data_IF_922837501537
#
_entry.id   IF_922837501537
#
_cell.length_a   1.000
_cell.length_b   1.000
_cell.length_c   1.000
_cell.angle_alpha   90.00
_cell.angle_beta   90.00
_cell.angle_gamma   90.00
#
_symmetry.space_group_name_H-M   'P 1'
#
loop_
_entity.id
_entity.type
_entity.pdbx_description
1 polymer ?
#
# COMPACT_ATOMS: atom_id res chain seq x y z
N UNK A 1 7.33 29.04 15.14
CA UNK A 1 5.57 28.72 14.75
C UNK A 1 5.03 27.76 15.06
N UNK A 2 5.12 26.50 14.32
CA UNK A 2 4.34 25.28 13.90
C UNK A 2 3.50 24.56 15.24
N UNK A 3 5.27 24.54 15.78
CA UNK A 3 4.81 23.77 16.98
C UNK A 3 3.92 24.26 18.37
N UNK A 4 4.10 25.41 18.11
CA UNK A 4 2.96 26.08 19.28
C UNK A 4 1.70 26.20 18.76
N UNK A 5 1.65 26.47 17.61
CA UNK A 5 -0.19 26.26 16.88
C UNK A 5 -0.75 24.99 17.08
N UNK A 6 0.20 23.62 16.26
CA UNK A 6 0.03 22.42 16.75
C UNK A 6 -0.70 22.25 17.67
N UNK A 7 0.21 22.63 19.34
CA UNK A 7 -0.27 22.01 20.79
C UNK A 7 -1.50 22.87 21.02
N UNK A 8 -1.49 23.80 20.53
CA UNK A 8 -3.37 24.31 20.79
C UNK A 8 -4.22 23.74 20.20
N UNK A 9 -3.75 23.56 18.64
CA UNK A 9 -5.38 22.52 18.07
C UNK A 9 -5.51 21.18 18.53
N UNK A 10 -4.20 20.86 19.41
CA UNK A 10 -4.24 19.27 19.98
C UNK A 10 -5.13 19.47 21.20
N UNK A 11 -5.07 20.63 22.37
CA UNK A 11 -5.46 20.70 23.39
C UNK A 11 -7.07 21.01 23.07
N UNK A 12 -7.27 21.78 21.66
CA UNK A 12 -8.61 22.37 21.03
C UNK A 12 -9.63 21.14 20.61
N UNK A 13 -8.31 19.90 20.26
CA UNK A 13 -9.39 18.66 20.05
C UNK A 13 -9.55 18.08 21.23
N UNK A 14 -8.91 18.04 21.80
CA UNK A 14 -8.90 17.11 23.41
C UNK A 14 -10.15 17.78 24.40
N UNK A 15 -10.60 18.83 24.35
CA UNK A 15 -11.28 19.88 24.79
C UNK A 15 -12.91 19.13 23.70
N UNK A 16 -13.26 19.42 22.74
CA UNK A 16 -14.14 19.68 21.70
C UNK A 16 -14.74 17.71 22.13
N UNK A 17 -13.36 16.91 22.45
CA UNK A 17 -13.63 15.73 22.71
C UNK A 17 -14.82 15.45 23.50
N UNK A 18 -14.29 15.99 24.67
CA UNK A 18 -15.01 16.07 26.34
C UNK A 18 -16.78 16.75 25.97
N UNK A 19 -17.10 17.25 24.59
CA UNK A 19 -18.54 17.73 24.63
C UNK A 19 -19.46 17.12 23.92
N UNK A 20 -18.86 16.08 22.86
CA UNK A 20 -19.45 15.47 21.81
C UNK A 20 -20.19 15.93 20.84
N UNK A 21 -19.95 17.37 20.65
CA UNK A 21 -20.46 18.15 19.27
C UNK A 21 -19.83 17.69 18.37
N UNK A 22 -20.54 17.40 17.03
CA UNK A 22 -19.99 17.39 16.39
C UNK A 22 -19.86 18.47 15.50
N UNK A 23 -20.40 18.94 15.83
CA UNK A 23 -20.05 20.57 14.51
C UNK A 23 -18.58 21.33 15.13
N UNK A 24 -18.49 20.92 16.26
CA UNK A 24 -17.14 21.42 17.06
C UNK A 24 -16.13 20.95 16.92
N UNK A 25 -15.89 19.51 16.40
CA UNK A 25 -15.49 18.30 16.39
C UNK A 25 -14.69 18.53 14.70
N UNK A 26 -15.78 18.24 13.87
CA UNK A 26 -15.37 18.71 12.78
C UNK A 26 -14.68 19.87 12.32
N UNK A 27 -14.76 21.48 12.92
CA UNK A 27 -14.41 22.41 12.55
C UNK A 27 -12.66 21.92 13.23
N UNK A 28 -12.96 21.64 14.76
CA UNK A 28 -11.27 21.39 14.91
C UNK A 28 -10.52 20.67 14.08
N UNK A 29 -10.96 19.38 13.42
CA UNK A 29 -10.11 18.34 13.25
C UNK A 29 -10.19 19.07 11.27
N UNK A 30 -11.41 20.13 10.95
CA UNK A 30 -10.84 20.48 9.56
C UNK A 30 -9.60 21.73 9.52
N UNK A 31 -9.89 22.38 10.52
CA UNK A 31 -9.02 23.49 10.61
C UNK A 31 -7.37 22.74 10.83
N UNK A 32 -7.55 21.79 11.71
CA UNK A 32 -6.07 21.42 12.22
C UNK A 32 -5.26 20.99 11.11
N UNK A 33 -6.46 20.11 10.50
CA UNK A 33 -5.54 18.68 8.90
C UNK A 33 -5.74 19.63 7.61
N UNK A 34 -5.71 21.18 7.39
CA UNK A 34 -6.07 21.62 6.55
C UNK A 34 -4.69 22.47 7.06
N UNK A 35 -3.93 23.07 7.85
CA UNK A 35 -2.57 23.22 7.89
C UNK A 35 -1.34 21.84 8.32
N UNK A 36 -2.02 20.88 8.59
CA UNK A 36 -1.00 19.71 9.25
C UNK A 36 -1.58 18.75 8.48
N UNK A 37 -1.57 18.48 6.85
CA UNK A 37 -2.09 17.54 6.40
C UNK A 37 -1.52 15.92 6.50
N UNK A 38 -0.30 16.08 6.39
CA UNK A 38 0.88 14.77 6.93
C UNK A 38 0.79 13.87 7.90
N UNK A 39 -0.36 14.95 8.83
CA UNK A 39 -0.40 14.23 10.21
C UNK A 39 -1.84 12.82 10.02
N UNK A 40 -1.55 11.90 9.23
CA UNK A 40 -2.47 10.86 8.74
C UNK A 40 -3.10 10.63 9.76
N UNK A 41 -2.82 9.91 11.15
CA UNK A 41 -3.27 9.38 12.35
C UNK A 41 -4.84 10.35 12.89
N UNK A 42 -4.70 11.85 13.13
CA UNK A 42 -5.52 12.91 12.69
C UNK A 42 -6.87 12.86 12.22
N UNK A 43 -6.26 11.86 10.69
CA UNK A 43 -7.27 12.03 9.84
C UNK A 43 -8.54 10.88 10.07
N UNK A 44 -7.41 9.63 10.64
CA UNK A 44 -8.28 8.20 10.54
C UNK A 44 -8.84 8.42 12.07
N UNK A 45 -8.76 9.30 13.19
CA UNK A 45 -9.33 9.98 14.41
C UNK A 45 -10.59 10.33 13.68
N UNK A 46 -10.36 11.51 13.09
CA UNK A 46 -11.93 12.07 12.54
C UNK A 46 -12.82 11.16 11.75
N UNK A 47 -12.27 10.37 11.26
CA UNK A 47 -13.18 9.60 10.47
C UNK A 47 -13.82 8.54 11.38
N UNK A 48 -12.96 8.01 12.35
CA UNK A 48 -13.77 7.40 13.64
C UNK A 48 -14.40 7.95 14.44
N UNK A 49 -14.30 9.38 14.62
CA UNK A 49 -15.15 10.41 15.48
C UNK A 49 -16.52 10.55 14.81
N UNK A 50 -16.38 10.64 13.41
CA UNK A 50 -17.64 10.68 12.19
C UNK A 50 -18.37 9.27 12.25
N UNK A 51 -17.70 8.60 12.31
CA UNK A 51 -18.25 6.95 11.99
C UNK A 51 -19.12 6.91 13.82
N UNK A 52 -18.71 7.35 14.91
CA UNK A 52 -19.64 7.20 16.26
C UNK A 52 -20.90 7.63 15.91
N UNK A 53 -20.96 8.76 14.88
CA UNK A 53 -21.91 9.97 15.15
C UNK A 53 -23.18 10.65 14.33
N UNK A 54 -22.13 10.07 13.02
CA UNK A 54 -22.62 10.23 11.58
C UNK A 54 -23.23 9.06 10.94
N UNK A 55 -23.59 9.65 9.79
CA UNK A 55 -23.94 8.55 8.35
C UNK A 55 -22.78 8.02 7.94
N UNK A 56 -22.61 7.25 7.23
CA UNK A 56 -21.79 6.14 6.38
C UNK A 56 -20.87 7.40 5.28
N UNK A 57 -21.62 8.36 4.68
CA UNK A 57 -21.60 9.37 4.11
C UNK A 57 -20.39 10.31 4.46
N UNK A 58 -21.05 10.59 5.43
CA UNK A 58 -19.98 11.51 5.99
C UNK A 58 -18.77 11.37 6.91
N UNK A 59 -18.22 9.83 7.01
CA UNK A 59 -16.92 9.00 7.23
C UNK A 59 -16.22 9.35 5.90
N UNK A 60 -17.20 8.36 4.65
CA UNK A 60 -16.64 8.22 3.25
C UNK A 60 -15.96 9.48 2.53
N UNK A 61 -16.49 10.92 3.40
CA UNK A 61 -16.26 12.42 2.69
C UNK A 61 -15.31 12.80 3.35
N UNK A 62 -15.09 12.27 4.53
CA UNK A 62 -13.43 12.06 5.55
C UNK A 62 -12.23 11.41 5.03
N UNK A 63 -12.45 10.19 4.65
CA UNK A 63 -11.35 8.90 4.31
C UNK A 63 -11.19 9.62 2.46
N UNK A 64 -12.27 10.27 1.65
CA UNK A 64 -12.07 10.52 1.03
C UNK A 64 -10.53 12.36 0.47
N UNK A 65 -11.16 13.16 1.02
CA UNK A 65 -10.49 14.28 1.41
C UNK A 65 -8.96 13.47 1.95
N UNK A 66 -8.69 12.58 3.02
CA UNK A 66 -7.64 12.25 3.48
C UNK A 66 -6.44 11.60 2.33
N UNK A 67 -7.00 10.50 1.48
CA UNK A 67 -6.54 10.12 0.72
C UNK A 67 -6.50 11.03 -0.64
N UNK A 68 -6.74 12.15 -0.89
CA UNK A 68 -5.96 13.13 -1.60
C UNK A 68 -5.28 13.94 -1.04
N UNK A 69 -5.22 14.34 0.38
CA UNK A 69 -4.10 15.08 1.19
C UNK A 69 -2.86 14.07 0.98
N UNK A 70 -3.19 12.79 1.41
CA UNK A 70 -2.20 11.42 1.79
C UNK A 70 -2.34 10.88 1.29
N UNK A 71 -2.01 10.31 -0.41
CA UNK A 71 -2.30 9.86 -1.05
C UNK A 71 -1.63 8.07 -1.26
N UNK A 72 -0.50 8.20 -0.64
CA UNK A 72 0.85 7.00 -0.60
C UNK A 72 0.56 6.75 0.85
N UNK A 73 -0.20 7.49 1.66
CA UNK A 73 -0.60 6.86 3.22
C UNK A 73 -0.82 4.90 3.51
N UNK A 74 -0.40 3.73 4.07
CA UNK A 74 -0.74 3.10 4.04
C UNK A 74 -1.31 2.56 5.92
N UNK A 75 -1.24 3.07 6.28
CA UNK A 75 -2.67 3.30 7.22
C UNK A 75 -3.66 3.90 6.97
N UNK A 76 -3.75 4.98 6.30
CA UNK A 76 -5.05 5.70 5.97
C UNK A 76 -5.58 4.40 5.15
N UNK A 77 -5.29 3.88 3.81
CA UNK A 77 -5.92 3.35 3.17
C UNK A 77 -6.49 1.81 3.88
N UNK A 78 -5.66 1.38 5.09
CA UNK A 78 -6.11 0.30 6.21
C UNK A 78 -7.14 0.32 6.55
N UNK A 79 -7.28 2.01 7.03
CA UNK A 79 -8.32 1.98 8.05
C UNK A 79 -9.36 2.53 7.15
N UNK A 80 -9.24 2.76 5.60
CA UNK A 80 -10.74 3.47 5.14
C UNK A 80 -11.26 1.72 4.47
N UNK A 81 -10.20 0.84 3.93
CA UNK A 81 -10.40 -0.74 3.59
C UNK A 81 -12.17 -1.51 5.16
N UNK A 82 -10.77 -0.68 5.80
CA UNK A 82 -11.42 -1.97 7.00
C UNK A 82 -13.10 -1.14 7.71
N UNK A 83 -13.37 0.16 7.22
CA UNK A 83 -14.63 0.58 7.14
C UNK A 83 -15.51 0.27 6.60
N UNK A 84 -14.99 -0.14 5.02
CA UNK A 84 -15.47 -0.73 3.57
C UNK A 84 -16.13 -1.95 3.96
N UNK A 85 -15.19 -2.28 4.43
CA UNK A 85 -15.31 -4.31 4.78
C UNK A 85 -16.82 -3.95 5.97
N UNK A 86 -16.60 -2.86 6.96
CA UNK A 86 -17.87 -3.14 7.84
C UNK A 86 -18.72 -2.21 7.65
N UNK A 87 -18.82 -1.26 6.46
CA UNK A 87 -20.02 -0.61 6.51
C UNK A 87 -20.60 -0.84 4.69
N UNK A 88 -19.81 -1.53 4.22
CA UNK A 88 -20.91 -1.69 2.56
C UNK A 88 -20.94 -3.37 2.39
N UNK A 89 -22.23 -3.31 1.77
CA UNK A 89 -22.12 -4.50 1.52
C UNK A 89 -22.12 -5.35 0.00
N UNK A 90 -21.94 -4.22 -0.45
CA UNK A 90 -21.34 -5.08 -2.29
C UNK A 90 -19.89 -4.97 -1.99
N UNK A 91 -19.59 -6.67 -1.89
CA UNK A 91 -18.13 -7.06 -2.35
C UNK A 91 -17.06 -6.35 -3.41
N UNK A 92 -17.87 -5.76 -4.47
CA UNK A 92 -17.60 -5.60 -5.59
C UNK A 92 -16.90 -3.75 -5.69
N UNK A 93 -17.31 -3.22 -4.51
CA UNK A 93 -17.42 -1.60 -3.93
C UNK A 93 -16.00 -2.16 -2.56
N UNK A 94 -16.19 -2.72 -2.14
CA UNK A 94 -15.23 -3.33 -1.82
C UNK A 94 -13.68 -3.87 -1.96
N UNK A 95 -13.76 -4.36 -3.28
CA UNK A 95 -12.46 -4.86 -3.88
C UNK A 95 -12.06 -3.53 -5.03
N UNK A 96 -12.79 -3.15 -5.34
CA UNK A 96 -12.64 -1.92 -6.18
C UNK A 96 -12.01 -0.49 -4.91
N UNK A 97 -12.14 -0.41 -3.99
CA UNK A 97 -11.30 -0.16 -2.93
C UNK A 97 -10.31 -0.35 -2.92
N UNK A 98 -9.79 -1.57 -2.81
CA UNK A 98 -8.27 -2.39 -2.22
C UNK A 98 -7.56 -2.09 -3.72
N UNK A 99 -7.92 -2.47 -4.81
CA UNK A 99 -7.64 -2.29 -6.14
C UNK A 99 -6.91 -0.52 -6.04
N UNK A 100 -7.50 0.48 -5.87
CA UNK A 100 -7.52 1.64 -5.83
C UNK A 100 -6.51 1.92 -5.05
N UNK A 101 -6.71 1.27 -3.83
CA UNK A 101 -5.22 1.49 -2.30
C UNK A 101 -4.13 1.03 -3.15
N UNK A 102 -3.90 -0.11 -3.04
CA UNK A 102 -3.11 -1.41 -4.44
C UNK A 102 -1.99 -0.28 -5.00
N UNK A 103 -2.55 0.33 -5.88
CA UNK A 103 -2.37 1.19 -7.48
C UNK A 103 -1.38 2.37 -6.54
N UNK A 104 -2.21 2.48 -5.52
CA UNK A 104 -1.20 4.08 -4.80
C UNK A 104 -0.38 3.34 -3.80
N UNK A 105 -0.27 2.40 -3.03
CA UNK A 105 0.44 2.16 -1.89
C UNK A 105 1.17 0.61 -1.99
N UNK A 106 1.03 0.00 -3.04
CA UNK A 106 1.66 -1.47 -3.23
C UNK A 106 2.96 -1.26 -3.43
N UNK A 107 3.82 -0.60 -3.55
CA UNK A 107 5.17 -0.54 -3.42
C UNK A 107 5.81 -0.17 -2.32
N UNK A 108 4.92 0.19 -1.28
CA UNK A 108 5.48 0.32 -0.11
C UNK A 108 5.79 -0.97 1.14
N UNK A 109 6.87 -1.05 1.67
CA UNK A 109 7.31 -2.11 2.25
C UNK A 109 6.05 -2.33 3.79
N UNK A 110 5.57 -1.14 4.29
CA UNK A 110 4.51 -1.76 4.80
C UNK A 110 3.19 -2.01 4.40
N UNK A 111 2.81 -2.05 3.32
CA UNK A 111 1.81 -2.58 2.43
C UNK A 111 1.08 -4.02 3.10
N UNK A 112 1.94 -4.70 3.56
CA UNK A 112 1.48 -6.23 3.44
C UNK A 112 0.48 -5.43 4.95
N UNK A 113 0.01 -4.58 5.82
CA UNK A 113 -0.83 -4.21 6.49
C UNK A 113 -2.44 -4.42 5.56
N UNK A 114 -2.39 -4.03 4.34
CA UNK A 114 -3.56 -3.77 3.65
C UNK A 114 -3.29 -5.02 3.13
N UNK A 115 -2.69 -5.84 2.40
CA UNK A 115 -2.47 -6.85 2.04
C UNK A 115 -3.23 -8.17 2.71
N UNK A 116 -2.80 -7.98 4.15
CA UNK A 116 -3.51 -9.02 5.43
C UNK A 116 -5.26 -8.69 5.46
N UNK A 117 -5.61 -7.18 5.40
CA UNK A 117 -6.85 -6.97 5.11
C UNK A 117 -7.41 -7.41 3.85
N UNK A 118 -7.01 -7.77 3.07
CA UNK A 118 -7.39 -7.83 1.68
C UNK A 118 -7.56 -9.23 1.54
N UNK A 119 -6.75 -9.99 2.03
CA UNK A 119 -6.74 -11.53 2.03
C UNK A 119 -7.69 -12.13 3.11
N UNK A 120 -7.68 -11.46 4.46
CA UNK A 120 -8.85 -11.47 4.58
C UNK A 120 -10.44 -11.58 4.62
N UNK A 121 -10.30 -10.13 3.63
CA UNK A 121 -11.48 -9.78 3.61
C UNK A 121 -12.11 -11.03 2.26
N UNK A 122 -10.84 -11.45 0.59
CA UNK A 122 -11.34 -12.33 -0.01
C UNK A 122 -11.61 -13.91 0.52
N UNK A 123 -11.08 -14.14 1.94
CA UNK A 123 -10.81 -15.73 2.60
C UNK A 123 -12.44 -15.40 2.96
N UNK A 124 -12.82 -14.55 3.91
CA UNK A 124 -14.70 -14.33 3.94
C UNK A 124 -15.76 -14.28 2.93
N UNK A 125 -15.14 -13.77 1.55
CA UNK A 125 -15.70 -13.91 0.66
C UNK A 125 -15.97 -15.83 -0.64
N UNK A 126 -14.81 -16.06 0.42
CA UNK A 126 -14.66 -17.45 -0.24
C UNK A 126 -14.38 -17.43 -2.09
N UNK A 127 -13.96 -16.70 -2.46
CA UNK A 127 -13.01 -16.33 -3.85
C UNK A 127 -11.73 -17.05 -4.12
N UNK A 128 -12.37 -18.07 -4.21
CA UNK A 128 -10.64 -18.87 -4.67
C UNK A 128 -9.72 -18.34 -5.98
N UNK A 129 -9.74 -17.65 -6.84
CA UNK A 129 -9.72 -17.30 -8.32
C UNK A 129 -9.07 -16.01 -7.95
N UNK A 130 -9.97 -15.04 -6.52
CA UNK A 130 -9.66 -13.72 -6.15
C UNK A 130 -8.42 -13.93 -5.15
N UNK A 131 -8.31 -14.99 -4.80
CA UNK A 131 -7.17 -15.34 -3.27
C UNK A 131 -5.94 -15.93 -4.36
N UNK A 132 -6.03 -16.78 -5.43
CA UNK A 132 -5.04 -17.01 -5.92
C UNK A 132 -4.50 -15.40 -7.10
N UNK A 133 -4.99 -14.47 -7.46
CA UNK A 133 -4.69 -13.34 -7.90
C UNK A 133 -4.10 -12.39 -7.17
N UNK A 134 -4.60 -12.39 -5.75
CA UNK A 134 -3.76 -11.51 -4.61
C UNK A 134 -2.53 -12.21 -3.83
N UNK A 135 -2.14 -13.81 -4.29
CA UNK A 135 -1.46 -14.63 -4.05
C UNK A 135 0.30 -14.55 -4.80
N UNK A 136 -0.57 -14.17 -6.16
CA UNK A 136 0.78 -14.17 -6.53
C UNK A 136 1.05 -12.61 -7.18
N UNK A 137 -0.14 -11.36 -6.73
CA UNK A 137 0.61 -10.14 -6.78
C UNK A 137 1.45 -9.55 -5.75
N UNK A 138 1.10 -10.46 -4.53
CA UNK A 138 1.79 -10.01 -3.20
C UNK A 138 3.23 -10.34 -3.39
N UNK A 139 3.56 -11.23 -4.17
CA UNK A 139 5.00 -11.36 -4.52
C UNK A 139 5.44 -10.82 -5.21
N UNK A 140 5.25 -9.85 -6.15
CA UNK A 140 5.54 -9.12 -7.11
C UNK A 140 6.71 -7.91 -6.26
N UNK A 141 6.76 -7.52 -5.39
CA UNK A 141 6.97 -6.36 -4.82
C UNK A 141 7.81 -6.72 -3.19
N UNK A 142 9.03 -6.48 -2.60
CA UNK A 142 9.14 -6.65 -0.95
C UNK A 142 8.56 -5.82 -0.40
N UNK A 143 8.08 -7.13 0.70
CA UNK A 143 7.06 -6.19 1.85
C UNK A 143 7.53 -7.17 3.24
N UNK A 144 7.27 -6.28 4.52
CA UNK A 144 8.11 -7.40 5.54
C UNK A 144 7.43 -8.27 5.86
N UNK A 145 6.45 -8.87 5.48
CA UNK A 145 5.80 -10.22 5.42
C UNK A 145 5.87 -11.28 4.13
N UNK A 146 6.93 -10.66 2.98
CA UNK A 146 6.99 -11.37 1.45
C UNK A 146 7.72 -12.79 2.15
N UNK A 147 8.20 -13.31 2.46
CA UNK A 147 8.42 -15.03 3.08
C UNK A 147 6.74 -15.70 3.77
N UNK A 148 6.17 -15.11 4.52
CA UNK A 148 4.92 -15.38 5.05
C UNK A 148 4.02 -15.63 3.97
N UNK A 149 3.67 -14.53 2.90
CA UNK A 149 3.08 -14.97 2.08
C UNK A 149 3.56 -15.96 0.58
N UNK A 150 4.85 -16.22 0.79
CA UNK A 150 5.18 -16.75 -0.15
C UNK A 150 4.66 -18.56 0.70
N UNK A 151 5.22 -18.24 1.89
CA UNK A 151 4.52 -20.02 2.35
C UNK A 151 3.28 -20.61 2.49
N UNK A 152 2.58 -19.33 2.49
CA UNK A 152 0.74 -18.72 2.45
C UNK A 152 0.71 -19.55 0.74
N UNK A 153 1.38 -18.89 -0.43
CA UNK A 153 1.05 -18.81 -2.07
C UNK A 153 1.38 -20.93 -1.45
N UNK A 154 2.43 -21.15 -1.56
CA UNK A 154 2.78 -22.93 -1.85
C UNK A 154 2.04 -23.75 -1.42
N UNK A 155 1.28 -23.22 -0.01
CA UNK A 155 0.13 -24.05 0.73
C UNK A 155 -0.86 -24.09 -0.25
N UNK A 156 -1.51 -23.14 -0.74
CA UNK A 156 -2.43 -22.54 -1.79
C UNK A 156 -2.53 -23.47 -2.98
N UNK A 157 -1.26 -23.88 -3.35
CA UNK A 157 -0.77 -24.56 -4.82
C UNK A 157 -0.79 -25.78 -4.34
N UNK A 158 -0.44 -26.21 -3.00
CA UNK A 158 -0.58 -27.60 -2.66
C UNK A 158 -2.19 -28.19 -2.22
N UNK A 159 -2.26 -27.23 -1.35
CA UNK A 159 -4.29 -27.80 -1.98
C UNK A 159 -4.80 -28.00 -2.98
N UNK A 160 -4.67 -27.00 -4.09
CA UNK A 160 -4.96 -27.12 -5.44
C UNK A 160 -4.68 -28.64 -6.27
N UNK A 161 -2.88 -28.61 -6.07
CA UNK A 161 -2.45 -30.01 -6.10
C UNK A 161 -3.08 -31.41 -6.08
N UNK A 162 -3.79 -31.46 -4.94
CA UNK A 162 -4.35 -32.40 -4.25
C UNK A 162 -5.64 -32.53 -4.74
N UNK A 163 -6.43 -31.83 -4.99
CA UNK A 163 -7.88 -31.50 -5.73
C UNK A 163 -7.60 -31.92 -7.14
N UNK A 164 -6.56 -31.73 -7.84
CA UNK A 164 -6.38 -32.21 -9.31
C UNK A 164 -6.46 -33.97 -9.26
N UNK A 165 -5.29 -34.21 -8.35
CA UNK A 165 -5.08 -35.46 -7.89
C UNK A 165 -5.75 -36.73 -8.00
N UNK A 166 -6.89 -35.75 -6.83
CA UNK A 166 -8.37 -36.64 -6.27
C UNK A 166 -9.30 -36.57 -7.73
N UNK A 167 -9.23 -35.65 -8.48
CA UNK A 167 -9.91 -35.80 -9.66
C UNK A 167 -9.55 -36.22 -10.94
N UNK A 168 -8.72 -37.60 -10.65
CA UNK A 168 -8.27 -38.84 -11.68
C UNK A 168 -7.34 -38.08 -12.60
N UNK A 169 -6.91 -36.61 -12.76
CA UNK A 169 -6.32 -36.16 -13.87
C UNK A 169 -4.70 -36.67 -13.53
N UNK A 170 -3.98 -37.34 -14.45
CA UNK A 170 -2.64 -38.13 -14.43
C UNK A 170 -1.82 -36.40 -14.94
N UNK A 171 -1.38 -36.24 -13.85
CA UNK A 171 0.03 -35.24 -14.56
C UNK A 171 1.14 -36.32 -14.84
N UNK A 172 1.33 -36.42 -16.20
CA UNK A 172 2.36 -36.51 -16.77
C UNK A 172 3.62 -35.48 -16.69
N UNK A 173 4.59 -36.20 -15.82
CA UNK A 173 5.93 -35.74 -15.95
C UNK A 173 7.07 -35.68 -17.39
N UNK A 174 5.99 -34.34 -18.09
CA UNK A 174 6.93 -34.15 -19.21
C UNK A 174 7.76 -33.16 -18.50
N UNK A 175 9.29 -33.35 -19.42
CA UNK A 175 10.36 -32.01 -19.07
C UNK A 175 9.78 -30.94 -19.67
N UNK A 176 9.49 -29.71 -19.37
CA UNK A 176 9.23 -28.70 -20.15
C UNK A 176 10.33 -27.81 -20.31
N UNK A 177 11.10 -27.64 -21.46
CA UNK A 177 12.00 -27.15 -22.46
C UNK A 177 12.71 -25.36 -21.61
N UNK A 178 13.31 -25.64 -21.21
CA UNK A 178 13.48 -24.06 -20.51
C UNK A 178 13.46 -23.37 -21.86
N UNK A 179 12.64 -22.68 -22.54
CA UNK A 179 12.43 -21.98 -23.20
C UNK A 179 12.91 -20.32 -22.24
N UNK A 180 14.20 -19.73 -22.95
CA UNK A 180 14.74 -18.39 -22.71
C UNK A 180 13.98 -17.46 -23.55
N UNK A 181 12.56 -17.34 -22.98
CA UNK A 181 11.85 -16.48 -23.43
C UNK A 181 12.14 -15.15 -22.78
N UNK A 182 12.86 -14.44 -23.20
CA UNK A 182 13.29 -12.59 -22.94
C UNK A 182 12.13 -11.93 -22.49
N UNK A 183 12.23 -11.18 -21.23
CA UNK A 183 11.60 -10.11 -21.00
C UNK A 183 10.80 -9.49 -21.27
N UNK A 184 9.42 -10.19 -21.27
CA UNK A 184 8.05 -9.76 -21.91
C UNK A 184 7.95 -9.29 -20.15
N UNK A 185 7.68 -8.17 -19.90
CA UNK A 185 7.10 -7.21 -19.51
C UNK A 185 5.83 -7.88 -19.00
N UNK A 186 6.15 -7.81 -17.61
CA UNK A 186 4.97 -8.96 -16.46
C UNK A 186 3.73 -7.75 -16.15
N UNK A 187 2.81 -7.42 -16.90
CA UNK A 187 1.76 -6.51 -16.94
C UNK A 187 0.73 -7.30 -15.45
N UNK A 188 -0.09 -6.59 -15.90
CA UNK A 188 -1.52 -6.79 -14.76
C UNK A 188 -2.35 -8.30 -16.10
N UNK A 189 -2.05 -7.43 -16.94
CA UNK A 189 -3.21 -8.64 -18.42
C UNK A 189 -2.08 -10.19 -17.97
N UNK A 190 -1.13 -9.99 -17.70
CA UNK A 190 -0.13 -11.51 -17.64
C UNK A 190 -0.84 -11.96 -16.39
N UNK A 191 -0.85 -11.66 -15.51
CA UNK A 191 -1.03 -12.49 -14.69
C UNK A 191 -2.86 -13.00 -13.92
N UNK A 192 -3.27 -11.88 -14.89
CA UNK A 192 -5.13 -12.15 -15.20
C UNK A 192 -5.53 -13.59 -15.92
N UNK A 193 -4.61 -13.43 -16.67
CA UNK A 193 -4.45 -14.64 -17.87
C UNK A 193 -4.64 -15.80 -17.38
N UNK A 194 -2.97 -15.89 -16.74
CA UNK A 194 -2.55 -17.03 -15.88
C UNK A 194 -3.66 -17.59 -14.51
N UNK A 195 -4.29 -16.44 -13.82
CA UNK A 195 -4.65 -16.95 -12.90
C UNK A 195 -6.98 -17.32 -13.46
N UNK A 196 -7.05 -16.70 -14.59
CA UNK A 196 -8.00 -16.93 -15.01
C UNK A 196 -8.33 -18.42 -16.06
N UNK A 197 -7.21 -18.76 -16.48
CA UNK A 197 -6.54 -19.69 -16.86
C UNK A 197 -6.60 -21.41 -16.23
N UNK A 198 -6.80 -21.09 -14.59
CA UNK A 198 -6.11 -22.14 -14.01
C UNK A 198 -7.91 -23.17 -14.29
N UNK A 199 -8.48 -22.56 -14.21
CA UNK A 199 -9.92 -23.26 -14.32
C UNK A 199 -10.86 -23.45 -16.29
N UNK A 200 -11.30 -24.60 -16.28
CA UNK A 200 -11.82 -24.61 -17.68
C UNK A 200 -13.22 -23.91 -17.41
N UNK A 201 -13.92 -24.22 -18.58
CA UNK A 201 -15.65 -23.99 -18.55
C UNK A 201 -16.43 -24.72 -17.73
N UNK A 202 -15.88 -25.71 -17.59
CA UNK A 202 -16.58 -26.83 -16.55
C UNK A 202 -16.25 -26.27 -14.80
N UNK A 203 -15.51 -25.42 -14.84
CA UNK A 203 -14.79 -24.99 -13.46
C UNK A 203 -13.62 -26.32 -12.70
N UNK A 204 -13.37 -27.09 -13.74
CA UNK A 204 -11.84 -27.80 -13.53
C UNK A 204 -10.37 -27.10 -13.39
N UNK A 205 -9.84 -27.66 -12.55
CA UNK A 205 -8.39 -27.16 -12.75
C UNK A 205 -7.24 -27.74 -13.32
N UNK A 206 -6.85 -27.07 -14.13
CA UNK A 206 -6.18 -26.89 -15.33
C UNK A 206 -4.62 -28.07 -14.84
N UNK A 207 -3.76 -29.00 -14.94
CA UNK A 207 -2.32 -29.18 -14.46
C UNK A 207 -1.76 -28.41 -14.74
N UNK A 208 -2.03 -28.21 -16.12
CA UNK A 208 -0.75 -26.76 -16.97
C UNK A 208 -0.40 -25.65 -16.69
N UNK A 209 -1.73 -25.27 -16.44
CA UNK A 209 -2.20 -23.67 -16.23
C UNK A 209 -1.76 -23.83 -14.35
N UNK A 210 -2.02 -24.67 -13.52
CA UNK A 210 -1.49 -24.80 -12.33
C UNK A 210 -0.13 -24.67 -11.90
N UNK A 211 0.79 -25.50 -13.10
CA UNK A 211 2.30 -25.82 -13.01
C UNK A 211 2.96 -24.30 -13.63
N UNK A 212 2.42 -23.21 -14.30
CA UNK A 212 2.32 -21.90 -14.67
C UNK A 212 2.49 -21.08 -13.59
N UNK A 213 1.63 -21.23 -13.47
CA UNK A 213 0.96 -20.28 -11.96
C UNK A 213 2.51 -20.43 -10.87
N UNK A 214 2.42 -21.64 -10.41
CA UNK A 214 3.36 -21.87 -9.66
C UNK A 214 5.14 -21.73 -9.71
N UNK A 215 5.49 -21.67 -11.21
CA UNK A 215 6.80 -21.09 -11.61
C UNK A 215 6.32 -19.92 -12.01
N UNK A 216 5.50 -18.68 -12.41
CA UNK A 216 5.15 -17.55 -12.09
C UNK A 216 5.80 -17.27 -10.93
N UNK A 217 4.94 -17.62 -9.83
CA UNK A 217 4.70 -17.16 -8.05
C UNK A 217 6.24 -17.39 -7.90
N UNK A 218 6.89 -18.47 -8.18
CA UNK A 218 8.73 -18.54 -7.72
C UNK A 218 9.43 -17.74 -8.16
N UNK A 219 9.37 -17.52 -9.68
CA UNK A 219 9.62 -16.38 -10.06
C UNK A 219 9.36 -15.00 -9.24
N UNK A 220 8.59 -14.01 -9.42
CA UNK A 220 8.39 -13.12 -8.52
C UNK A 220 8.41 -13.68 -7.08
N UNK A 221 8.50 -14.23 -6.61
CA UNK A 221 8.82 -14.39 -4.94
C UNK A 221 10.26 -14.29 -4.83
N UNK A 222 11.24 -14.70 -6.03
CA UNK A 222 12.66 -15.11 -6.37
C UNK A 222 13.72 -13.45 -6.44
N UNK A 223 12.80 -12.91 -7.04
CA UNK A 223 13.24 -11.48 -8.06
C UNK A 223 12.69 -10.22 -6.02
N UNK A 224 11.77 -10.69 -5.62
CA UNK A 224 11.36 -9.83 -4.34
C UNK A 224 11.96 -9.94 -3.50
N UNK A 225 12.74 -11.45 -3.22
CA UNK A 225 13.44 -11.76 -2.16
C UNK A 225 14.90 -11.30 -2.18
N UNK A 226 15.45 -10.92 -3.74
CA UNK A 226 16.78 -10.32 -3.59
C UNK A 226 16.68 -8.98 -3.54
N UNK A 227 15.65 -8.30 -3.67
CA UNK A 227 15.41 -6.96 -3.44
C UNK A 227 15.17 -6.63 -2.25
N UNK A 228 14.42 -7.79 -1.26
CA UNK A 228 14.36 -7.14 -0.15
C UNK A 228 15.43 -7.21 0.98
N UNK A 229 16.64 -8.35 0.01
CA UNK A 229 17.48 -8.49 1.04
C UNK A 229 18.47 -6.70 0.90
N UNK A 230 18.43 -6.28 -0.36
CA UNK A 230 18.99 -4.64 -0.66
C UNK A 230 18.40 -3.92 0.63
N UNK A 231 17.19 -3.99 0.42
CA UNK A 231 16.34 -2.75 1.27
C UNK A 231 15.85 -2.77 2.70
N UNK A 232 16.15 -4.42 3.12
CA UNK A 232 15.27 -4.70 4.60
C UNK A 232 16.42 -3.98 5.91
N UNK A 233 17.69 -3.51 5.28
CA UNK A 233 18.13 -3.34 6.51
C UNK A 233 18.05 -1.40 6.86
N UNK A 234 17.89 -1.06 5.34
CA UNK A 234 17.20 0.88 5.11
C UNK A 234 15.60 1.14 5.97
N UNK A 235 15.01 -0.29 5.63
CA UNK A 235 13.35 -0.57 6.18
C UNK A 235 13.53 -0.99 7.96
N UNK A 236 14.52 -1.70 8.19
CA UNK A 236 14.82 -1.43 9.98
C UNK A 236 15.45 -0.40 10.41
N UNK A 237 16.02 0.32 9.76
CA UNK A 237 16.64 1.68 10.09
C UNK A 237 15.38 2.91 10.42
N UNK A 238 14.49 2.51 9.65
CA UNK A 238 13.41 3.59 10.56
C UNK A 238 12.78 3.82 11.33
N UNK A 239 12.69 4.13 12.53
CA UNK A 239 12.20 3.83 13.60
C UNK A 239 11.06 4.78 13.91
N UNK A 240 10.93 6.16 13.34
CA UNK A 240 9.27 7.17 12.84
C UNK A 240 9.13 7.04 11.92
N UNK A 241 8.01 6.28 11.69
CA UNK A 241 6.96 6.27 10.16
C UNK A 241 6.46 7.82 10.00
N UNK A 242 6.08 8.55 11.17
CA UNK A 242 4.77 9.23 10.84
C UNK A 242 5.25 10.76 11.49
N UNK A 243 5.09 11.58 10.94
CA UNK A 243 5.08 12.85 11.36
C UNK A 243 5.60 13.14 13.07
N UNK A 244 6.26 14.39 13.14
CA UNK A 244 6.20 14.10 14.71
C UNK A 244 6.97 16.12 14.60
N UNK A 245 6.57 16.75 15.60
CA UNK A 245 7.83 17.94 15.58
C UNK A 245 8.84 17.98 16.25
N UNK A 246 9.22 16.80 16.95
CA UNK A 246 10.58 16.66 17.56
C UNK A 246 11.20 16.31 15.97
N UNK A 247 12.54 16.72 15.91
CA UNK A 247 13.64 16.53 14.64
C UNK A 247 13.82 14.99 15.04
N UNK A 248 13.80 14.12 14.06
CA UNK A 248 14.78 13.19 13.18
C UNK A 248 15.91 13.25 13.66
N UNK A 249 16.52 11.82 14.42
CA UNK A 249 17.86 11.51 14.62
C UNK A 249 18.75 11.92 13.55
N UNK A 250 20.39 12.45 13.62
CA UNK A 250 20.51 12.51 11.87
C UNK A 250 20.91 10.74 11.71
N UNK A 251 21.38 9.59 12.39
CA UNK A 251 20.95 8.44 11.45
C UNK A 251 19.83 8.29 11.06
N UNK A 252 18.76 8.48 11.33
CA UNK A 252 17.27 8.09 10.09
C UNK A 252 17.25 9.43 9.20
N UNK A 253 17.94 10.85 9.28
CA UNK A 253 18.26 11.74 8.33
C UNK A 253 19.28 11.03 7.48
N UNK A 254 20.13 10.55 7.38
CA UNK A 254 21.34 9.95 6.93
C UNK A 254 20.45 8.30 6.69
N UNK A 255 20.20 8.13 6.99
CA UNK A 255 19.43 6.66 6.50
C UNK A 255 17.94 6.65 5.32
N UNK A 256 17.46 7.85 5.42
CA UNK A 256 16.68 8.02 4.35
C UNK A 256 17.21 8.57 3.15
N UNK A 257 18.30 9.75 3.29
CA UNK A 257 18.42 9.80 2.22
C UNK A 257 19.49 8.54 1.27
N UNK A 258 20.28 7.69 2.31
CA UNK A 258 20.85 6.64 1.41
C UNK A 258 19.65 5.52 0.91
N UNK A 259 18.68 5.48 1.13
CA UNK A 259 17.84 4.69 0.88
C UNK A 259 16.77 5.54 -0.51
N UNK A 260 17.17 6.99 -0.24
CA UNK A 260 16.64 7.61 -1.33
C UNK A 260 17.32 7.26 -2.79
N UNK A 261 18.94 7.38 -2.26
CA UNK A 261 20.28 7.30 -3.42
C UNK A 261 19.80 6.15 -4.04
N UNK A 262 19.83 4.71 -3.08
CA UNK A 262 19.49 3.35 -3.93
C UNK A 262 18.06 3.08 -4.88
N UNK A 263 16.99 4.11 -4.37
CA UNK A 263 15.89 3.56 -5.19
C UNK A 263 15.84 4.91 -6.33
N UNK A 264 16.54 6.05 -6.46
CA UNK A 264 16.91 6.71 -7.79
C UNK A 264 17.42 5.93 -8.42
N UNK A 265 18.56 5.38 -8.21
CA UNK A 265 19.34 4.77 -9.14
C UNK A 265 18.93 3.45 -9.95
N UNK A 266 18.62 2.68 -8.84
CA UNK A 266 18.05 0.87 -9.09
C UNK A 266 16.70 1.07 -9.33
N UNK A 267 15.66 1.86 -8.92
CA UNK A 267 14.36 1.56 -8.70
C UNK A 267 13.39 2.29 -10.41
N UNK A 268 12.61 1.96 -10.42
CA UNK A 268 11.67 2.56 -11.37
C UNK A 268 10.68 3.65 -10.58
N UNK A 269 10.57 4.80 -11.41
CA UNK A 269 9.84 5.88 -11.39
C UNK A 269 8.56 5.81 -10.77
N UNK A 270 8.16 4.70 -10.27
CA UNK A 270 6.91 4.65 -9.73
C UNK A 270 6.68 4.17 -8.50
N UNK A 271 8.24 3.34 -8.33
CA UNK A 271 8.74 3.14 -6.87
C UNK A 271 9.27 4.23 -6.30
N UNK A 272 9.93 5.70 -6.74
CA UNK A 272 10.41 6.26 -6.52
C UNK A 272 9.86 7.40 -6.17
N UNK A 273 8.91 7.86 -6.57
CA UNK A 273 7.57 8.47 -6.08
C UNK A 273 7.14 8.17 -4.69
N UNK A 274 6.37 6.60 -5.08
CA UNK A 274 5.97 6.44 -3.78
C UNK A 274 6.71 6.19 -2.06
N UNK A 275 8.36 6.10 -2.36
CA UNK A 275 8.91 6.15 -1.46
C UNK A 275 9.25 7.79 -0.69
N UNK A 276 9.53 8.69 -2.12
CA UNK A 276 9.54 9.78 -1.55
C UNK A 276 8.30 10.53 -1.12
N UNK A 277 7.10 9.89 -0.92
CA UNK A 277 5.60 10.38 -0.32
C UNK A 277 5.79 9.99 1.00
N UNK A 278 6.54 8.18 1.20
CA UNK A 278 7.11 7.91 2.66
C UNK A 278 7.68 8.57 2.97
N UNK A 279 8.59 9.32 2.54
CA UNK A 279 9.70 10.03 3.52
C UNK A 279 9.06 11.14 3.77
N UNK A 280 8.49 12.17 2.81
CA UNK A 280 8.03 13.02 3.39
C UNK A 280 7.30 13.13 4.63
N UNK A 281 6.30 12.12 5.11
CA UNK A 281 5.74 12.04 6.30
C UNK A 281 6.47 12.51 7.32
N UNK A 282 7.65 11.70 7.99
CA UNK A 282 8.22 12.11 8.69
C UNK A 282 9.32 13.13 8.61
N UNK A 283 9.89 13.21 7.75
CA UNK A 283 10.79 14.30 7.17
C UNK A 283 9.78 16.03 6.88
N UNK A 284 8.97 15.97 7.07
CA UNK A 284 8.19 17.25 6.58
C UNK A 284 8.88 18.82 6.32
N UNK A 285 9.46 18.66 7.51
CA UNK A 285 10.23 19.91 8.42
C UNK A 285 11.87 20.04 7.70
N UNK A 286 11.86 19.03 6.99
CA UNK A 286 12.98 19.35 6.30
C UNK A 286 13.44 19.36 4.66
N UNK A 287 13.40 20.66 4.30
CA UNK A 287 13.35 21.20 3.05
C UNK A 287 14.05 20.28 2.13
N UNK A 288 15.34 19.94 2.27
CA UNK A 288 16.17 18.95 1.47
C UNK A 288 15.23 17.75 1.12
N UNK A 289 14.26 16.96 1.30
CA UNK A 289 14.13 15.85 1.09
C UNK A 289 12.74 16.78 -0.02
N UNK A 290 12.06 18.05 -0.37
CA UNK A 290 11.20 17.90 -0.81
C UNK A 290 11.88 18.59 -2.05
N UNK A 291 12.69 19.83 -1.71
CA UNK A 291 13.80 19.94 -2.69
C UNK A 291 14.21 19.09 -3.73
N UNK A 292 14.75 17.86 -3.36
CA UNK A 292 15.66 16.66 -3.64
C UNK A 292 14.47 15.79 -4.78
N UNK A 293 12.89 15.98 -3.93
CA UNK A 293 11.83 15.26 -5.21
C UNK A 293 11.48 15.97 -5.94
N UNK A 294 11.05 17.23 -5.97
CA UNK A 294 11.13 18.15 -6.73
C UNK A 294 11.76 18.28 -8.00
N UNK A 295 12.99 18.08 -7.81
CA UNK A 295 13.89 17.92 -8.48
C UNK A 295 13.95 16.92 -9.34
N UNK A 296 13.83 15.54 -9.06
CA UNK A 296 14.04 14.00 -9.15
C UNK A 296 12.89 14.37 -10.05
N UNK A 297 11.70 14.30 -9.86
CA UNK A 297 10.46 14.03 -10.44
C UNK A 297 10.32 14.95 -11.70
N UNK A 298 10.90 16.18 -11.82
CA UNK A 298 10.83 16.94 -13.05
C UNK A 298 12.31 16.45 -13.85
N UNK A 299 13.15 16.24 -13.49
CA UNK A 299 14.54 15.44 -14.33
C UNK A 299 13.57 14.21 -14.84
N UNK A 300 12.76 13.63 -14.53
CA UNK A 300 12.29 12.22 -14.83
C UNK A 300 10.92 12.71 -16.02
N UNK A 301 10.79 14.54 -16.06
CA UNK A 301 9.49 14.34 -16.49
C UNK A 301 7.88 14.47 -16.56
N UNK A 302 8.04 14.32 -14.93
CA UNK A 302 7.36 14.57 -14.41
C UNK A 302 7.02 15.88 -13.46
N UNK A 303 7.20 16.95 -14.74
CA UNK A 303 6.50 18.54 -14.09
C UNK A 303 5.40 18.72 -13.21
N UNK A 304 4.31 18.08 -13.81
CA UNK A 304 3.30 18.43 -12.55
C UNK A 304 3.24 18.04 -11.53
N UNK A 305 3.94 16.72 -11.17
CA UNK A 305 4.29 16.43 -9.81
C UNK A 305 5.13 16.81 -8.82
N UNK A 306 6.48 17.43 -9.84
CA UNK A 306 6.93 18.51 -9.15
C UNK A 306 6.56 19.81 -8.66
N UNK A 307 5.78 20.39 -9.51
CA UNK A 307 4.86 21.57 -9.09
C UNK A 307 3.87 21.31 -7.97
N UNK A 308 3.22 19.97 -7.87
CA UNK A 308 2.64 19.86 -6.97
C UNK A 308 3.30 19.36 -5.69
N UNK A 309 4.60 18.60 -5.69
CA UNK A 309 5.75 18.70 -4.60
C UNK A 309 6.01 20.40 -3.96
N UNK A 310 6.55 20.90 -4.56
CA UNK A 310 6.48 22.74 -4.29
C UNK A 310 5.61 23.66 -3.85
N UNK A 311 4.52 23.07 -4.18
CA UNK A 311 3.60 23.74 -3.77
C UNK A 311 2.39 23.05 -1.98
N UNK A 312 2.97 22.13 -1.96
CA UNK A 312 2.90 20.94 -0.57
C UNK A 312 4.09 21.48 -0.12
N UNK A 313 5.25 21.93 -0.06
CA UNK A 313 6.30 22.31 0.65
C UNK A 313 6.13 23.75 0.85
N UNK A 314 5.30 24.05 0.38
CA UNK A 314 5.32 25.55 0.57
C UNK A 314 4.18 25.87 1.51
N UNK A 315 3.18 25.11 1.74
CA UNK A 315 2.32 25.39 2.36
C UNK A 315 2.59 24.19 4.05
N UNK A 316 3.51 23.39 4.00
CA UNK A 316 3.98 23.24 4.95
C UNK A 316 4.95 22.96 6.05
N UNK A 317 5.80 24.35 5.16
CA UNK A 317 6.57 24.89 5.70
C UNK A 317 6.30 26.30 6.46
N UNK A 318 4.67 27.19 6.22
CA UNK A 318 4.31 28.26 6.69
C UNK A 318 4.05 28.40 7.82
#
# INVERSE_FOLDING_TARGET
MPVQCMLSSIWLLMFAFFQNDIRVISLVYHTFLLEFPLCHGYWIKYAAHKARLCTYDDVVGVYEQAVQAVPHCTDLWVSYCGFAMSAYEDPALIRSLFERAMSLVGKDYLCYHLWDKYIEFENSQKQLIQLATIYINVLKFPTKKLHKYYGSFKKLVTSLEQEVTLCGAEISSGNLYTSEAMEAEESEGYISSKVAGLFDQGGHLKPEALKQYLFAGERFYQRSSELDKEICGFEASIKRPFFHVKPLDDDQLENWNLYLDFVEKNGDFDWAVKLYERCLIPCANYSEFWIRYAEYVDAKGGREIANYALGRASSCFV
#
